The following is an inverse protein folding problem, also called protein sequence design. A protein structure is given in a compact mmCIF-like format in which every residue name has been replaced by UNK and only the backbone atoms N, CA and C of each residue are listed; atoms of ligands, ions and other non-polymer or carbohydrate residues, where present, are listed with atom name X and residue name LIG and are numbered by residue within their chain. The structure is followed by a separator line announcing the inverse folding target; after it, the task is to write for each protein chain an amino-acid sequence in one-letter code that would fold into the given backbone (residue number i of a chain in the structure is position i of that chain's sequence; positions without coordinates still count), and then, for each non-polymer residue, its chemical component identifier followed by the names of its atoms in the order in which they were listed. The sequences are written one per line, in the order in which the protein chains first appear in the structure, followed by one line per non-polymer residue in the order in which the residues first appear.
data_IF_459614429084
#
_entry.id   IF_459614429084
#
_cell.length_a   1.000
_cell.length_b   1.000
_cell.length_c   1.000
_cell.angle_alpha   90.00
_cell.angle_beta   90.00
_cell.angle_gamma   90.00
#
_symmetry.space_group_name_H-M   'P 1'
#
loop_
_entity.id
_entity.type
_entity.pdbx_description
1 polymer ?
#
# COMPACT_ATOMS: atom_id res chain seq x y z
N UNK A 1 -55.95 -61.78 72.05
CA UNK A 1 -54.53 -61.65 72.45
C UNK A 1 -53.99 -61.48 71.21
N UNK A 2 -52.66 -60.77 71.31
CA UNK A 2 -51.66 -60.11 70.28
C UNK A 2 -51.26 -61.41 69.31
N UNK A 3 -51.53 -60.94 68.00
CA UNK A 3 -50.80 -59.60 67.74
C UNK A 3 -49.13 -59.28 67.80
N UNK A 4 -48.39 -60.02 67.56
CA UNK A 4 -46.23 -59.69 67.20
C UNK A 4 -46.27 -61.18 66.09
N UNK A 5 -47.16 -61.44 65.00
CA UNK A 5 -46.51 -62.34 63.93
C UNK A 5 -46.65 -62.18 62.45
N UNK A 6 -47.53 -60.74 62.14
CA UNK A 6 -47.48 -60.67 60.73
C UNK A 6 -46.60 -59.54 60.19
N UNK A 7 -45.77 -58.91 60.92
CA UNK A 7 -44.81 -57.47 60.48
C UNK A 7 -43.73 -57.88 60.18
N UNK A 8 -43.06 -59.13 60.00
CA UNK A 8 -41.78 -60.29 60.05
C UNK A 8 -41.85 -61.15 58.13
N UNK A 9 -42.80 -61.36 58.19
CA UNK A 9 -43.09 -62.10 56.90
C UNK A 9 -42.97 -61.04 55.23
N UNK A 10 -43.34 -59.68 55.60
CA UNK A 10 -43.32 -58.98 54.62
C UNK A 10 -42.03 -58.12 54.37
N UNK A 11 -40.96 -58.18 55.44
CA UNK A 11 -39.09 -57.60 54.62
C UNK A 11 -38.40 -59.12 54.20
N UNK A 12 -38.75 -60.74 53.92
CA UNK A 12 -38.15 -61.21 53.75
C UNK A 12 -38.54 -61.53 52.07
N UNK A 13 -39.47 -61.01 51.19
CA UNK A 13 -39.15 -61.13 50.12
C UNK A 13 -38.90 -60.02 49.21
N UNK A 14 -38.21 -59.30 49.84
CA UNK A 14 -37.68 -58.18 49.09
C UNK A 14 -35.99 -58.16 48.63
N UNK A 15 -35.64 -59.61 48.92
CA UNK A 15 -34.31 -60.16 48.74
C UNK A 15 -34.28 -60.94 47.49
N UNK A 16 -34.59 -60.55 46.43
CA UNK A 16 -34.55 -61.63 45.28
C UNK A 16 -34.57 -60.36 43.61
N UNK A 17 -33.97 -59.44 43.81
CA UNK A 17 -33.92 -59.32 42.05
C UNK A 17 -32.67 -58.20 42.32
N UNK A 18 -31.70 -57.90 42.63
CA UNK A 18 -30.21 -57.33 42.84
C UNK A 18 -29.19 -58.01 43.03
N UNK A 19 -28.58 -59.06 42.38
CA UNK A 19 -27.51 -59.98 42.39
C UNK A 19 -27.26 -60.68 41.23
N UNK A 20 -26.97 -60.15 40.21
CA UNK A 20 -26.13 -60.15 39.01
C UNK A 20 -26.03 -58.48 38.86
N UNK A 21 -25.09 -57.96 38.26
CA UNK A 21 -24.01 -57.17 37.48
C UNK A 21 -22.82 -56.81 38.70
N UNK A 22 -22.00 -57.72 39.41
CA UNK A 22 -20.76 -57.05 39.98
C UNK A 22 -19.76 -58.18 39.41
N UNK A 23 -19.95 -58.51 37.83
CA UNK A 23 -19.32 -58.54 36.61
C UNK A 23 -19.07 -57.95 35.68
N UNK A 24 -19.87 -56.83 35.70
CA UNK A 24 -19.58 -55.48 35.11
C UNK A 24 -19.07 -54.50 35.15
N UNK A 25 -18.24 -54.81 36.30
CA UNK A 25 -17.65 -53.49 36.18
C UNK A 25 -15.88 -53.74 36.12
N UNK A 26 -15.95 -54.96 35.51
CA UNK A 26 -14.17 -55.19 35.00
C UNK A 26 -14.62 -55.22 33.70
N UNK A 27 -15.27 -54.82 32.57
CA UNK A 27 -14.88 -54.90 30.95
C UNK A 27 -15.10 -53.05 30.60
N UNK A 28 -15.48 -52.09 31.58
CA UNK A 28 -15.25 -50.92 31.16
C UNK A 28 -13.37 -50.16 31.73
N UNK A 29 -12.78 -50.71 31.73
CA UNK A 29 -11.41 -50.83 31.83
C UNK A 29 -10.30 -51.07 30.53
N UNK A 30 -10.87 -50.82 29.33
CA UNK A 30 -10.26 -50.68 28.14
C UNK A 30 -10.34 -49.56 27.04
N UNK A 31 -10.03 -48.85 26.85
CA UNK A 31 -10.30 -47.46 26.09
C UNK A 31 -11.11 -46.14 26.51
N UNK A 32 -10.36 -45.70 27.66
CA UNK A 32 -10.91 -44.36 27.50
C UNK A 32 -9.66 -44.14 27.88
N UNK A 33 -8.29 -43.71 26.92
CA UNK A 33 -7.24 -42.45 27.14
C UNK A 33 -7.77 -41.73 27.03
N UNK A 34 -7.30 -40.59 28.07
CA UNK A 34 -7.71 -39.56 28.66
C UNK A 34 -7.67 -38.46 27.11
N UNK A 35 -8.05 -38.62 26.14
CA UNK A 35 -8.18 -38.01 25.28
C UNK A 35 -9.13 -36.97 25.53
N UNK A 36 -8.82 -35.08 25.96
CA UNK A 36 -9.43 -34.31 25.59
C UNK A 36 -10.11 -34.45 24.85
N UNK A 37 -12.05 -34.27 25.13
CA UNK A 37 -12.37 -34.58 24.14
C UNK A 37 -12.64 -32.98 23.77
N UNK A 38 -11.91 -32.73 22.46
CA UNK A 38 -11.94 -31.69 22.09
C UNK A 38 -13.20 -31.54 21.08
N UNK A 39 -14.16 -30.67 22.01
CA UNK A 39 -15.25 -30.28 21.09
C UNK A 39 -15.25 -29.53 19.90
N UNK A 40 -15.22 -30.16 18.73
CA UNK A 40 -15.63 -29.87 17.30
C UNK A 40 -16.50 -28.94 17.11
N UNK A 41 -16.18 -27.82 16.51
CA UNK A 41 -17.22 -26.72 16.70
C UNK A 41 -18.42 -27.30 15.55
N UNK A 42 -20.05 -26.81 15.57
CA UNK A 42 -20.87 -27.29 15.01
C UNK A 42 -20.55 -26.82 13.45
N UNK A 43 -21.28 -27.04 12.24
CA UNK A 43 -21.18 -27.64 10.81
C UNK A 43 -19.48 -28.13 10.81
N UNK A 44 -18.53 -27.70 11.19
CA UNK A 44 -17.01 -27.96 10.97
C UNK A 44 -16.71 -29.65 11.07
N UNK A 45 -15.78 -29.66 10.25
CA UNK A 45 -15.16 -31.02 10.78
C UNK A 45 -13.83 -31.18 11.23
N UNK A 46 -13.36 -31.81 12.44
CA UNK A 46 -12.06 -31.66 12.92
C UNK A 46 -11.35 -33.26 13.03
N UNK A 47 -10.32 -32.52 12.55
CA UNK A 47 -9.22 -34.47 12.31
C UNK A 47 -7.79 -33.46 12.88
N UNK A 48 -7.33 -34.33 13.90
CA UNK A 48 -5.99 -34.19 14.61
C UNK A 48 -6.16 -32.85 15.28
N UNK A 49 -5.14 -32.22 14.84
CA UNK A 49 -5.34 -30.30 15.12
C UNK A 49 -5.56 -29.25 14.28
N UNK A 50 -6.65 -29.59 13.14
CA UNK A 50 -7.29 -29.63 12.10
C UNK A 50 -8.84 -29.27 12.53
N UNK A 51 -8.98 -28.14 11.55
CA UNK A 51 -10.43 -27.56 12.32
C UNK A 51 -10.87 -26.79 11.08
N UNK A 52 -11.47 -27.51 10.13
CA UNK A 52 -11.88 -27.23 8.74
C UNK A 52 -13.49 -27.10 8.64
N UNK A 53 -13.62 -26.00 8.23
CA UNK A 53 -15.03 -25.32 8.11
C UNK A 53 -15.60 -24.83 7.42
N UNK A 54 -14.77 -25.21 5.93
CA UNK A 54 -14.92 -24.45 4.38
C UNK A 54 -16.35 -24.66 4.27
N UNK A 55 -17.02 -23.48 3.47
CA UNK A 55 -18.58 -23.31 3.06
C UNK A 55 -19.73 -23.41 3.57
N UNK A 56 -19.39 -23.29 4.66
CA UNK A 56 -20.46 -23.31 5.83
C UNK A 56 -21.24 -22.95 6.16
N UNK A 57 -21.68 -21.80 5.26
CA UNK A 57 -22.25 -20.30 5.64
C UNK A 57 -22.02 -19.96 6.85
N UNK A 58 -21.04 -19.69 7.34
CA UNK A 58 -20.64 -19.07 9.30
C UNK A 58 -21.08 -17.65 8.80
N UNK A 59 -21.70 -16.68 9.77
CA UNK A 59 -21.29 -14.93 9.56
C UNK A 59 -20.20 -14.82 11.13
N UNK A 60 -19.53 -15.69 11.90
CA UNK A 60 -18.61 -15.53 12.35
C UNK A 60 -17.84 -16.91 13.11
N UNK A 61 -16.82 -17.11 13.48
CA UNK A 61 -15.62 -17.74 14.10
C UNK A 61 -16.75 -18.90 15.16
N UNK A 62 -16.66 -20.38 14.58
CA UNK A 62 -17.40 -21.21 14.59
C UNK A 62 -16.53 -21.61 16.45
N UNK A 63 -17.95 -21.75 17.37
CA UNK A 63 -17.26 -22.08 19.19
C UNK A 63 -17.85 -23.27 19.32
N UNK A 64 -17.14 -24.16 20.37
CA UNK A 64 -15.88 -23.50 20.84
C UNK A 64 -14.39 -24.54 19.98
N UNK A 65 -13.69 -23.61 20.02
CA UNK A 65 -12.22 -24.14 19.07
C UNK A 65 -12.21 -25.52 19.62
N UNK A 66 -11.34 -26.24 19.24
CA UNK A 66 -10.47 -27.30 20.15
C UNK A 66 -8.75 -26.67 20.84
N UNK A 67 -8.56 -26.86 22.01
CA UNK A 67 -7.18 -25.80 22.12
C UNK A 67 -5.87 -26.00 21.92
N UNK A 68 -5.97 -27.03 21.33
CA UNK A 68 -4.81 -27.80 20.55
C UNK A 68 -4.66 -27.59 18.74
N UNK A 69 -5.70 -26.73 18.53
CA UNK A 69 -5.46 -26.35 17.02
C UNK A 69 -4.59 -26.15 16.80
N UNK A 70 -4.24 -26.23 15.44
CA UNK A 70 -2.75 -25.53 14.99
C UNK A 70 -3.72 -24.68 13.63
N UNK A 71 -4.07 -25.33 12.82
CA UNK A 71 -4.65 -24.62 11.88
C UNK A 71 -6.22 -24.75 11.60
N UNK A 72 -6.81 -23.71 11.48
CA UNK A 72 -8.02 -23.48 11.36
C UNK A 72 -8.30 -22.87 9.75
N UNK A 73 -9.77 -23.66 9.45
CA UNK A 73 -9.68 -23.10 7.66
C UNK A 73 -11.29 -22.81 7.80
N UNK A 74 -11.36 -21.47 7.56
CA UNK A 74 -12.90 -20.68 7.34
C UNK A 74 -13.01 -20.39 6.14
N UNK A 75 -12.32 -21.02 4.99
CA UNK A 75 -12.67 -20.43 3.97
C UNK A 75 -14.16 -20.92 3.21
N UNK A 76 -14.56 -19.24 2.49
CA UNK A 76 -15.74 -19.53 1.56
C UNK A 76 -17.55 -19.48 2.74
N UNK A 77 -16.97 -18.69 3.86
CA UNK A 77 -17.65 -18.35 4.38
C UNK A 77 -18.67 -16.60 4.53
N UNK A 78 -19.37 -16.30 5.13
CA UNK A 78 -19.83 -14.93 5.23
C UNK A 78 -19.71 -14.22 6.83
N UNK A 79 -18.17 -14.11 6.66
CA UNK A 79 -17.41 -13.49 8.42
C UNK A 79 -16.93 -11.90 7.70
N UNK A 80 -18.18 -11.12 7.69
CA UNK A 80 -17.74 -10.01 7.07
C UNK A 80 -16.82 -8.97 8.45
N UNK A 81 -16.63 -9.17 9.26
CA UNK A 81 -15.98 -8.35 10.71
C UNK A 81 -15.05 -9.19 11.19
N UNK A 82 -14.11 -8.68 11.71
CA UNK A 82 -13.49 -9.56 12.44
C UNK A 82 -13.09 -8.42 13.74
N UNK A 83 -13.18 -8.57 14.66
CA UNK A 83 -13.09 -8.08 15.97
C UNK A 83 -12.52 -8.61 16.91
N UNK A 84 -12.06 -8.09 18.79
CA UNK A 84 -11.42 -8.50 19.41
C UNK A 84 -12.30 -9.87 20.20
N UNK A 85 -13.45 -9.72 19.72
CA UNK A 85 -14.12 -11.20 20.66
C UNK A 85 -14.20 -12.56 19.28
N UNK A 86 -13.45 -12.20 18.40
CA UNK A 86 -13.81 -13.23 17.26
C UNK A 86 -12.88 -14.12 18.02
N UNK A 87 -12.00 -14.20 18.24
CA UNK A 87 -10.91 -14.81 19.11
C UNK A 87 -10.76 -14.83 20.45
N UNK A 88 -11.74 -15.28 21.37
CA UNK A 88 -12.04 -15.35 22.89
C UNK A 88 -11.10 -15.22 23.59
N UNK A 89 -9.95 -16.43 23.09
CA UNK A 89 -9.28 -17.01 23.94
C UNK A 89 -7.91 -17.04 23.59
N UNK A 90 -6.64 -17.16 24.11
CA UNK A 90 -5.28 -17.51 23.90
C UNK A 90 -5.65 -18.38 22.92
N UNK A 91 -4.70 -19.47 21.69
CA UNK A 91 -4.68 -20.41 20.85
C UNK A 91 -3.45 -20.45 20.69
N UNK A 92 -2.63 -20.54 21.58
CA UNK A 92 -1.28 -20.98 21.69
C UNK A 92 -0.29 -21.62 20.72
N UNK A 93 -1.22 -23.14 20.27
CA UNK A 93 -1.10 -23.73 18.90
C UNK A 93 -1.34 -23.46 17.53
N UNK A 94 -2.01 -21.78 17.62
CA UNK A 94 -2.38 -21.96 16.08
C UNK A 94 -1.38 -21.44 15.36
N UNK A 95 -1.00 -21.93 14.20
CA UNK A 95 0.03 -21.45 13.39
C UNK A 95 -0.76 -21.02 11.96
N UNK A 96 -1.97 -21.84 11.76
CA UNK A 96 -2.07 -21.28 9.99
C UNK A 96 -3.66 -20.90 10.29
N UNK A 97 -4.10 -19.69 9.60
CA UNK A 97 -5.61 -19.22 9.67
C UNK A 97 -6.12 -19.01 8.06
N UNK A 98 -6.85 -19.78 7.42
CA UNK A 98 -7.37 -19.56 6.40
C UNK A 98 -8.62 -18.98 6.35
N UNK A 99 -8.94 -17.36 5.58
CA UNK A 99 -10.32 -17.04 6.09
C UNK A 99 -10.31 -16.09 4.24
N UNK A 100 -10.15 -16.78 3.52
CA UNK A 100 -10.49 -16.69 2.02
C UNK A 100 -11.46 -17.00 1.44
N UNK A 101 -12.00 -15.80 0.85
CA UNK A 101 -13.18 -16.07 0.22
C UNK A 101 -14.77 -15.72 1.26
N UNK A 102 -14.28 -15.05 2.65
CA UNK A 102 -15.31 -14.80 3.60
C UNK A 102 -16.13 -13.95 3.49
N UNK A 103 -15.81 -12.67 2.36
CA UNK A 103 -16.37 -11.40 2.14
C UNK A 103 -15.86 -10.61 3.57
N UNK A 104 -14.70 -10.68 3.99
CA UNK A 104 -14.10 -9.62 5.07
C UNK A 104 -13.94 -8.14 4.48
N UNK A 105 -14.53 -7.94 5.10
CA UNK A 105 -14.78 -6.10 4.95
C UNK A 105 -13.89 -4.95 6.04
N UNK A 106 -14.03 -5.90 7.03
CA UNK A 106 -13.29 -4.42 8.56
C UNK A 106 -12.60 -5.44 9.27
N UNK A 107 -11.50 -5.21 9.75
CA UNK A 107 -10.13 -5.69 10.58
C UNK A 107 -10.49 -4.42 11.36
N UNK A 108 -10.76 -4.88 12.60
CA UNK A 108 -10.73 -4.18 14.10
C UNK A 108 -9.30 -4.36 14.77
N UNK A 109 -8.96 -3.50 15.33
CA UNK A 109 -7.61 -3.20 16.22
C UNK A 109 -7.72 -4.48 17.02
N UNK A 110 -6.47 -5.13 17.34
CA UNK A 110 -5.61 -6.41 18.60
C UNK A 110 -6.61 -7.52 17.98
N UNK A 111 -7.58 -7.62 16.68
CA UNK A 111 -8.40 -8.98 16.60
C UNK A 111 -7.52 -10.68 16.86
N UNK A 112 -6.02 -10.22 16.22
CA UNK A 112 -5.25 -11.35 16.19
C UNK A 112 -4.40 -11.37 17.54
N UNK A 113 -4.42 -10.77 18.56
CA UNK A 113 -3.65 -10.36 20.00
C UNK A 113 -3.27 -11.88 20.27
N UNK A 114 -4.48 -12.60 20.43
CA UNK A 114 -4.81 -14.12 21.08
C UNK A 114 -4.29 -15.41 20.13
N UNK A 115 -3.29 -14.49 19.20
CA UNK A 115 -3.10 -16.13 18.30
C UNK A 115 -1.54 -15.80 18.02
N UNK A 116 -0.50 -15.94 19.09
CA UNK A 116 0.64 -15.90 19.13
C UNK A 116 2.05 -16.20 18.52
N UNK A 117 1.29 -17.16 17.98
CA UNK A 117 1.79 -17.53 17.13
C UNK A 117 1.89 -18.35 15.43
N UNK A 118 0.47 -17.50 15.11
CA UNK A 118 0.17 -17.52 13.87
C UNK A 118 1.91 -16.91 12.61
N UNK A 119 1.66 -17.82 11.43
CA UNK A 119 2.71 -17.72 10.52
C UNK A 119 2.21 -17.54 9.47
N UNK A 120 0.94 -18.20 9.65
CA UNK A 120 -0.07 -17.72 8.01
C UNK A 120 -1.65 -17.63 8.18
N UNK A 121 -1.25 -16.37 7.50
CA UNK A 121 -2.67 -15.64 6.91
C UNK A 121 -3.08 -15.64 6.19
N UNK A 122 -4.24 -16.36 5.38
CA UNK A 122 -4.66 -16.57 4.36
C UNK A 122 -6.27 -15.25 4.05
N UNK A 123 -6.17 -14.05 3.39
CA UNK A 123 -7.17 -13.36 3.40
C UNK A 123 -7.94 -13.21 1.93
N UNK A 124 -7.39 -14.15 1.05
CA UNK A 124 -7.59 -14.19 -0.12
C UNK A 124 -9.00 -14.27 -0.71
N UNK A 125 -9.15 -13.57 -2.00
CA UNK A 125 -10.65 -13.48 -2.44
C UNK A 125 -11.70 -12.57 -1.40
N UNK A 126 -11.20 -11.55 -0.71
CA UNK A 126 -12.08 -11.14 -0.09
C UNK A 126 -12.17 -9.87 -0.48
N UNK A 127 -12.59 -8.70 0.70
CA UNK A 127 -13.35 -7.28 0.10
C UNK A 127 -12.96 -6.36 1.24
N UNK A 128 -11.74 -6.37 1.75
CA UNK A 128 -11.04 -5.47 2.97
C UNK A 128 -11.36 -3.83 2.49
N UNK A 129 -12.12 -3.34 3.18
CA UNK A 129 -12.15 -1.88 3.09
C UNK A 129 -11.43 -0.99 4.44
N UNK A 130 -11.84 -1.38 6.03
CA UNK A 130 -10.85 -1.39 6.84
C UNK A 130 -9.92 -2.31 6.97
N UNK A 131 -8.63 -1.79 7.30
CA UNK A 131 -8.29 -2.65 7.83
C UNK A 131 -6.97 -1.76 8.88
N UNK A 132 -7.37 -1.91 10.61
CA UNK A 132 -6.90 -1.63 11.28
C UNK A 132 -5.39 -1.89 11.58
N UNK A 133 -4.31 -1.05 11.20
CA UNK A 133 -2.87 -1.13 11.43
C UNK A 133 -2.47 -2.07 12.93
N UNK A 134 -3.21 -1.79 14.01
CA UNK A 134 -3.15 -2.36 15.35
C UNK A 134 -3.90 -3.59 15.03
N UNK A 135 -4.58 -3.61 14.06
CA UNK A 135 -4.86 -4.91 13.83
C UNK A 135 -4.21 -6.74 14.35
N UNK A 136 -2.85 -6.54 14.17
CA UNK A 136 -2.24 -7.23 14.29
C UNK A 136 -0.73 -6.93 15.35
N UNK A 137 -0.15 -7.88 16.20
CA UNK A 137 0.71 -7.13 16.91
C UNK A 137 2.23 -6.70 16.77
N UNK A 138 2.57 -5.92 16.87
CA UNK A 138 4.27 -5.85 17.05
C UNK A 138 4.69 -6.96 16.41
N UNK A 139 5.16 -7.77 17.35
CA UNK A 139 5.53 -8.88 17.72
C UNK A 139 5.37 -10.24 16.70
N UNK A 140 3.94 -9.71 15.64
CA UNK A 140 3.71 -10.96 14.73
C UNK A 140 4.81 -11.54 14.19
N UNK A 141 4.45 -13.03 14.24
CA UNK A 141 5.76 -14.20 13.46
C UNK A 141 4.73 -14.36 12.46
N UNK A 142 3.98 -13.55 11.45
CA UNK A 142 3.52 -14.18 10.03
C UNK A 142 4.69 -14.35 9.18
N UNK A 143 4.97 -15.24 8.63
CA UNK A 143 5.91 -15.49 7.59
C UNK A 143 5.13 -15.37 6.40
N UNK A 144 3.81 -15.71 5.97
CA UNK A 144 3.42 -15.71 4.78
C UNK A 144 1.50 -14.77 5.27
N UNK A 145 1.31 -13.81 3.89
CA UNK A 145 0.38 -12.94 4.81
C UNK A 145 0.18 -12.97 3.12
N UNK A 146 -1.56 -13.32 2.65
CA UNK A 146 -1.89 -13.57 1.08
C UNK A 146 -3.21 -12.78 1.51
N UNK A 147 -3.31 -11.86 0.46
CA UNK A 147 -3.92 -10.48 0.14
C UNK A 147 -4.59 -10.57 -1.18
N UNK A 148 -4.29 -11.75 -1.97
CA UNK A 148 -4.60 -11.68 -3.23
C UNK A 148 -6.29 -11.63 -3.37
N UNK A 149 -6.46 -10.34 -4.34
CA UNK A 149 -7.84 -10.37 -5.01
C UNK A 149 -8.37 -9.54 -3.39
N UNK A 150 -8.26 -8.91 -2.66
CA UNK A 150 -8.63 -8.86 -1.45
C UNK A 150 -9.15 -7.28 -0.82
N UNK A 151 -8.76 -6.51 -1.54
CA UNK A 151 -8.72 -5.30 -1.42
C UNK A 151 -9.82 -4.41 -2.41
N UNK A 152 -10.90 -3.44 -1.83
CA UNK A 152 -11.94 -3.25 -1.99
C UNK A 152 -12.17 -1.94 -2.64
N UNK A 153 -11.06 -1.00 -2.41
CA UNK A 153 -10.51 0.51 -3.08
C UNK A 153 -8.99 0.91 -3.05
N UNK A 154 -8.50 0.76 -4.41
CA UNK A 154 -6.98 0.99 -4.62
C UNK A 154 -6.48 2.13 -3.95
N UNK A 155 -6.92 2.88 -2.98
CA UNK A 155 -6.93 4.30 -2.51
C UNK A 155 -6.33 3.48 -1.11
N UNK A 156 -6.38 2.14 -0.39
CA UNK A 156 -6.15 1.84 0.79
C UNK A 156 -4.43 1.35 1.10
N UNK A 157 -4.05 1.53 -0.34
CA UNK A 157 -2.52 0.74 -0.55
C UNK A 157 -1.50 1.01 0.94
N UNK A 158 -1.82 2.80 1.12
CA UNK A 158 -1.44 3.50 2.03
C UNK A 158 -1.40 2.97 3.32
N UNK A 159 -2.33 2.43 3.54
CA UNK A 159 -3.03 1.89 4.94
C UNK A 159 -2.43 0.70 5.40
N UNK A 160 -1.87 -0.32 4.26
CA UNK A 160 -1.05 -1.12 4.10
C UNK A 160 0.55 -0.87 4.29
N UNK A 161 1.35 0.16 4.04
CA UNK A 161 2.39 -0.02 4.14
C UNK A 161 2.61 0.64 5.58
N UNK A 162 1.65 1.41 5.96
CA UNK A 162 1.66 1.48 7.69
C UNK A 162 1.88 0.14 8.47
N UNK A 163 0.86 -0.91 7.81
CA UNK A 163 0.95 -2.15 8.67
C UNK A 163 2.07 -3.08 8.28
N UNK A 164 2.57 -3.01 7.03
CA UNK A 164 3.98 -3.35 6.73
C UNK A 164 5.29 -3.40 7.40
N UNK A 165 5.08 -1.92 7.38
CA UNK A 165 6.29 -0.97 8.19
C UNK A 165 6.19 -1.72 10.10
N UNK A 166 5.10 -1.71 10.58
CA UNK A 166 5.42 -1.65 11.76
C UNK A 166 4.73 -2.61 12.42
N UNK A 167 4.22 -4.47 11.76
CA UNK A 167 3.42 -5.19 12.31
C UNK A 167 3.81 -6.46 11.13
N UNK A 168 4.57 -6.51 10.50
CA UNK A 168 5.15 -7.58 9.71
C UNK A 168 6.54 -7.64 9.95
N UNK A 169 7.38 -7.75 10.68
CA UNK A 169 8.78 -7.61 10.62
C UNK A 169 9.55 -9.21 9.85
N UNK A 170 8.47 -10.20 9.99
CA UNK A 170 9.01 -11.83 9.92
C UNK A 170 8.37 -12.31 8.57
N UNK A 171 7.98 -11.38 7.38
CA UNK A 171 7.03 -11.04 6.51
C UNK A 171 8.38 -12.46 5.25
N UNK A 172 7.94 -13.21 4.99
CA UNK A 172 8.55 -13.39 3.58
C UNK A 172 7.72 -13.90 2.55
N UNK A 173 6.94 -14.15 2.40
CA UNK A 173 5.62 -14.36 1.31
C UNK A 173 4.81 -13.55 1.39
N UNK A 174 4.71 -12.67 0.76
CA UNK A 174 3.60 -11.79 0.36
C UNK A 174 2.87 -11.60 -1.08
N UNK A 175 1.42 -11.89 -0.61
CA UNK A 175 0.65 -12.22 -2.28
C UNK A 175 -0.24 -11.12 -2.36
N UNK A 176 0.07 -10.03 -3.15
CA UNK A 176 -1.11 -8.78 -3.50
C UNK A 176 -1.11 -8.44 -4.91
N UNK A 177 -1.15 -9.68 -5.69
CA UNK A 177 -2.12 -10.50 -6.80
C UNK A 177 -3.43 -9.41 -7.00
N UNK A 178 -3.62 -9.52 -8.05
CA UNK A 178 -5.57 -9.14 -8.35
C UNK A 178 -5.75 -8.18 -7.47
N UNK A 179 -5.24 -6.91 -7.49
CA UNK A 179 -5.70 -6.06 -6.65
C UNK A 179 -6.04 -4.79 -7.21
N UNK A 180 -5.85 -4.88 -8.27
CA UNK A 180 -6.17 -3.96 -9.33
C UNK A 180 -5.13 -2.56 -9.14
N UNK A 181 -3.87 -3.01 -8.35
CA UNK A 181 -2.99 -1.61 -7.53
C UNK A 181 -2.47 -0.84 -9.36
N UNK A 182 -2.54 0.46 -9.23
CA UNK A 182 -2.23 1.61 -9.82
C UNK A 182 -0.83 1.75 -9.48
N UNK A 183 -0.73 2.06 -8.22
CA UNK A 183 0.65 2.95 -7.83
C UNK A 183 1.10 2.12 -6.39
N UNK A 184 1.81 2.39 -6.03
CA UNK A 184 2.83 2.20 -5.01
C UNK A 184 3.55 3.02 -4.10
N UNK A 185 3.41 3.05 -2.56
CA UNK A 185 3.34 4.23 -2.02
C UNK A 185 5.35 4.24 -1.85
N UNK A 186 5.61 5.23 -1.64
CA UNK A 186 7.05 5.34 -1.81
C UNK A 186 8.02 4.60 -0.63
N UNK A 187 8.77 3.41 -0.84
CA UNK A 187 9.14 2.86 0.14
C UNK A 187 8.61 1.76 0.62
N UNK A 188 6.90 1.43 0.43
CA UNK A 188 6.49 0.25 0.83
C UNK A 188 7.13 -0.54 1.09
N UNK A 189 8.06 -1.30 1.00
CA UNK A 189 8.57 -3.08 1.41
C UNK A 189 9.74 -2.74 1.83
N UNK A 190 10.31 -1.33 2.24
CA UNK A 190 11.72 -1.71 2.83
C UNK A 190 11.65 -1.70 4.18
N UNK A 191 11.30 -1.46 4.59
CA UNK A 191 10.93 -2.55 6.52
C UNK A 191 10.69 -4.05 6.89
N UNK A 192 10.00 -4.47 5.10
CA UNK A 192 10.28 -5.52 4.81
C UNK A 192 11.15 -6.96 5.19
N UNK A 193 12.61 -7.03 6.00
CA UNK A 193 14.06 -7.19 5.72
C UNK A 193 13.84 -8.71 5.43
N UNK A 194 13.03 -9.35 5.60
CA UNK A 194 12.95 -11.33 5.53
C UNK A 194 12.32 -11.39 4.48
N UNK A 195 11.48 -10.33 3.52
CA UNK A 195 10.55 -10.33 2.27
C UNK A 195 11.43 -11.08 1.10
N UNK A 196 10.88 -12.72 0.71
CA UNK A 196 12.13 -13.04 -0.17
C UNK A 196 11.26 -13.78 -1.48
N UNK A 197 9.79 -13.51 -1.24
CA UNK A 197 9.16 -14.09 -2.17
C UNK A 197 7.57 -12.27 -2.62
N UNK A 198 7.62 -11.90 -3.45
CA UNK A 198 6.55 -10.89 -3.54
C UNK A 198 5.78 -11.20 -4.75
N UNK A 199 4.51 -11.18 -4.74
CA UNK A 199 3.95 -11.64 -5.82
C UNK A 199 2.73 -10.45 -6.21
N UNK A 200 2.63 -9.79 -6.94
CA UNK A 200 2.02 -8.34 -7.68
C UNK A 200 1.74 -8.22 -8.92
N UNK A 201 1.19 -10.14 -9.84
CA UNK A 201 0.86 -10.06 -10.69
C UNK A 201 -0.83 -9.38 -10.78
N UNK A 202 -1.26 -9.57 -12.17
CA UNK A 202 -2.57 -9.33 -12.23
C UNK A 202 -3.20 -7.89 -11.77
N UNK A 203 -1.79 -6.73 -11.47
CA UNK A 203 -2.84 -5.54 -11.07
C UNK A 203 -2.83 -4.67 -12.45
N UNK A 204 -2.53 -3.24 -11.89
CA UNK A 204 -2.80 -1.84 -13.07
C UNK A 204 -1.46 -1.00 -12.63
N UNK A 205 -0.04 -1.79 -12.60
CA UNK A 205 0.95 -0.90 -12.11
C UNK A 205 1.84 -0.30 -13.23
N UNK A 206 1.41 1.00 -13.64
CA UNK A 206 1.98 1.79 -14.94
C UNK A 206 3.53 1.90 -14.28
N UNK A 207 4.26 1.91 -13.13
CA UNK A 207 4.94 2.76 -12.50
C UNK A 207 5.77 2.55 -11.48
N UNK A 208 7.21 2.55 -11.12
CA UNK A 208 7.71 2.24 -9.64
C UNK A 208 8.16 3.33 -9.16
N UNK A 209 8.39 3.97 -8.03
CA UNK A 209 8.64 4.86 -7.47
C UNK A 209 10.30 4.17 -7.52
N UNK A 210 11.37 4.98 -7.33
CA UNK A 210 12.82 4.77 -7.29
C UNK A 210 13.50 4.35 -6.18
N UNK A 211 12.42 3.82 -5.00
CA UNK A 211 12.74 3.51 -3.85
C UNK A 211 12.09 1.62 -3.73
N UNK A 212 10.91 1.66 -4.47
CA UNK A 212 10.57 0.38 -4.29
C UNK A 212 10.74 -1.01 -3.99
N UNK A 213 12.44 -0.98 -4.68
CA UNK A 213 12.93 -1.89 -4.61
C UNK A 213 14.21 -2.27 -3.96
N UNK A 214 14.44 -0.91 -3.10
CA UNK A 214 15.46 -1.31 -2.35
C UNK A 214 15.65 -2.77 -1.48
N UNK A 215 15.06 -3.47 -1.27
CA UNK A 215 14.41 -4.81 -0.40
C UNK A 215 15.65 -5.74 -0.63
N UNK A 216 16.93 -5.94 -0.33
CA UNK A 216 17.82 -7.35 -0.64
C UNK A 216 17.97 -8.25 -0.46
N UNK A 217 16.60 -8.87 0.15
CA UNK A 217 16.38 -10.52 0.91
C UNK A 217 15.50 -10.64 -0.73
N UNK A 218 14.66 -9.89 -1.55
CA UNK A 218 14.13 -10.35 -2.19
C UNK A 218 14.52 -11.46 -3.53
N UNK A 219 13.60 -12.85 -3.18
CA UNK A 219 14.43 -13.90 -4.35
C UNK A 219 13.44 -14.23 -5.46
N UNK A 220 12.21 -13.63 -5.15
CA UNK A 220 11.11 -13.83 -6.15
C UNK A 220 10.55 -13.02 -6.26
N UNK A 221 10.06 -11.96 -7.86
CA UNK A 221 9.91 -10.88 -7.62
C UNK A 221 8.55 -11.29 -9.25
N UNK A 222 7.22 -11.07 -9.22
CA UNK A 222 6.02 -11.71 -10.53
C UNK A 222 5.25 -10.51 -10.16
N UNK A 223 5.64 -9.71 -11.43
CA UNK A 223 5.19 -8.19 -11.76
C UNK A 223 4.27 -8.51 -13.12
N UNK A 224 4.19 -10.34 -13.72
CA UNK A 224 3.08 -10.11 -14.82
C UNK A 224 2.28 -9.27 -14.89
N UNK A 225 1.36 -9.56 -16.02
CA UNK A 225 0.03 -8.80 -16.28
C UNK A 225 -0.25 -7.79 -15.61
N UNK A 226 0.80 -7.07 -15.98
CA UNK A 226 -0.01 -5.39 -14.95
C UNK A 226 0.34 -4.62 -16.16
N UNK A 227 0.57 -3.11 -16.06
CA UNK A 227 0.57 -2.05 -17.11
C UNK A 227 1.87 -1.62 -17.44
N UNK A 228 2.57 -1.67 -16.97
CA UNK A 228 4.04 -1.54 -17.25
C UNK A 228 4.58 -1.30 -18.86
N UNK A 229 4.57 -0.42 -19.24
CA UNK A 229 5.64 0.12 -20.58
C UNK A 229 6.65 0.13 -20.62
N UNK A 230 7.43 0.64 -19.66
CA UNK A 230 9.02 0.80 -19.40
C UNK A 230 9.56 0.62 -18.23
N UNK A 231 10.23 -0.20 -17.72
CA UNK A 231 11.36 -0.02 -16.56
C UNK A 231 11.95 1.08 -16.43
N UNK A 232 12.34 1.88 -15.64
CA UNK A 232 13.27 2.78 -15.28
C UNK A 232 14.60 2.59 -14.74
N UNK A 233 15.54 3.38 -15.48
CA UNK A 233 16.82 3.06 -14.95
C UNK A 233 17.13 3.06 -13.31
N UNK A 234 16.75 3.66 -13.13
CA UNK A 234 16.71 3.77 -11.19
C UNK A 234 15.91 2.17 -10.87
N UNK A 235 14.82 1.72 -11.13
CA UNK A 235 14.24 0.42 -10.83
C UNK A 235 15.25 -0.61 -11.66
N UNK A 236 15.91 -0.73 -12.85
CA UNK A 236 17.15 -1.55 -13.40
C UNK A 236 17.72 -1.40 -12.52
N UNK A 237 18.53 -0.34 -12.17
CA UNK A 237 19.85 -0.63 -11.22
C UNK A 237 19.61 -1.03 -9.53
N UNK A 238 18.26 -1.12 -9.34
CA UNK A 238 17.60 -1.12 -7.79
C UNK A 238 17.22 -3.04 -7.55
N UNK A 239 16.96 -3.34 -8.94
CA UNK A 239 16.65 -4.95 -9.11
C UNK A 239 18.09 -5.86 -9.10
N UNK A 240 19.05 -5.37 -10.53
CA UNK A 240 20.74 -5.30 -10.56
C UNK A 240 21.14 -5.83 -9.61
N UNK A 241 21.21 -5.22 -8.44
CA UNK A 241 21.50 -5.02 -7.02
C UNK A 241 21.43 -6.39 -6.00
N UNK A 242 20.10 -6.32 -6.65
CA UNK A 242 19.64 -7.81 -5.34
C UNK A 242 20.38 -9.19 -5.96
N UNK A 243 20.84 -9.92 -4.86
CA UNK A 243 21.57 -11.74 -5.22
C UNK A 243 20.59 -12.42 -5.48
N UNK A 244 20.92 -13.25 -6.63
CA UNK A 244 19.92 -14.68 -6.79
C UNK A 244 18.42 -14.07 -7.25
N UNK A 245 18.21 -13.10 -7.13
CA UNK A 245 16.21 -12.36 -7.96
C UNK A 245 16.43 -13.26 -9.14
N UNK A 246 14.83 -13.87 -9.13
CA UNK A 246 13.89 -14.26 -10.45
C UNK A 246 12.88 -13.41 -10.33
N UNK A 247 12.70 -12.54 -11.66
CA UNK A 247 11.81 -11.50 -12.07
C UNK A 247 11.29 -11.97 -13.27
N UNK A 248 9.83 -12.06 -12.91
CA UNK A 248 8.67 -12.03 -14.02
C UNK A 248 7.85 -11.19 -14.82
N UNK A 249 8.42 -10.97 -15.92
CA UNK A 249 7.34 -9.45 -16.75
C UNK A 249 6.73 -9.17 -17.67
N UNK A 250 6.41 -10.55 -18.24
CA UNK A 250 5.62 -11.45 -18.97
C UNK A 250 3.50 -10.42 -19.18
N UNK A 251 3.19 -10.24 -19.88
CA UNK A 251 1.94 -9.87 -20.00
C UNK A 251 1.80 -8.32 -19.91
N UNK A 252 3.01 -7.73 -19.71
CA UNK A 252 3.21 -6.18 -19.75
C UNK A 252 2.54 -5.46 -21.30
N UNK A 253 2.15 -4.28 -21.21
CA UNK A 253 1.84 -2.99 -22.62
C UNK A 253 3.43 -2.57 -22.67
N UNK A 254 4.76 -3.79 -23.11
CA UNK A 254 5.86 -2.41 -23.47
C UNK A 254 6.02 -1.91 -24.63
N UNK A 255 6.29 -0.66 -24.13
CA UNK A 255 6.67 0.36 -25.27
C UNK A 255 7.56 0.55 -25.81
N UNK A 256 7.91 0.00 -27.13
CA UNK A 256 9.29 -0.20 -27.53
C UNK A 256 9.47 0.89 -29.09
N UNK A 257 9.67 2.05 -28.30
CA UNK A 257 10.58 3.23 -28.57
C UNK A 257 11.98 3.50 -28.11
N UNK A 258 12.86 4.90 -28.09
CA UNK A 258 13.98 5.09 -27.29
C UNK A 258 14.00 5.06 -26.31
N UNK A 259 12.71 4.74 -25.26
CA UNK A 259 12.73 4.69 -23.70
C UNK A 259 12.95 3.52 -23.33
N UNK A 260 13.29 2.33 -24.10
CA UNK A 260 13.42 0.80 -23.92
C UNK A 260 14.60 0.82 -23.59
N UNK A 261 15.48 1.56 -24.73
CA UNK A 261 17.12 1.45 -24.99
C UNK A 261 17.76 0.37 -24.00
N UNK A 262 17.36 1.20 -22.59
CA UNK A 262 18.27 0.69 -21.39
C UNK A 262 17.96 -0.37 -20.92
N UNK A 263 16.48 -0.72 -21.08
CA UNK A 263 15.65 -1.93 -20.37
C UNK A 263 16.37 -3.32 -21.28
N UNK A 264 16.20 -2.96 -23.06
CA UNK A 264 16.95 -3.90 -23.86
C UNK A 264 18.17 -4.05 -23.23
N UNK A 265 19.10 -3.48 -23.21
CA UNK A 265 20.78 -3.49 -22.58
C UNK A 265 20.46 -4.58 -21.17
N UNK A 266 19.64 -4.32 -20.57
CA UNK A 266 19.70 -4.50 -19.20
C UNK A 266 19.59 -6.24 -19.27
N UNK A 267 17.87 -6.22 -20.04
CA UNK A 267 17.84 -8.01 -20.14
C UNK A 267 18.65 -8.84 -21.08
N UNK A 268 19.56 -8.13 -21.85
CA UNK A 268 20.37 -8.92 -22.69
C UNK A 268 21.63 -9.20 -21.78
N UNK A 269 21.69 -8.56 -20.62
CA UNK A 269 23.01 -8.42 -19.76
C UNK A 269 22.41 -9.50 -18.68
N UNK A 270 21.35 -10.14 -18.18
CA UNK A 270 20.86 -10.24 -17.19
C UNK A 270 20.09 -11.68 -17.45
N UNK A 271 20.20 -12.66 -16.76
CA UNK A 271 19.35 -13.81 -16.91
C UNK A 271 18.16 -14.36 -16.15
N UNK A 272 18.48 -13.58 -15.16
CA UNK A 272 17.35 -13.38 -14.04
C UNK A 272 15.93 -13.08 -14.38
N UNK A 273 15.89 -12.29 -15.48
CA UNK A 273 14.72 -12.33 -15.59
C UNK A 273 13.48 -13.51 -16.43
N UNK A 274 12.67 -14.15 -16.15
CA UNK A 274 12.80 -16.12 -16.33
C UNK A 274 12.05 -15.62 -17.54
N UNK A 275 11.37 -14.80 -17.94
CA UNK A 275 10.51 -15.09 -19.24
C UNK A 275 10.87 -13.85 -20.07
N UNK A 276 12.15 -12.97 -20.05
CA UNK A 276 12.77 -12.40 -21.28
C UNK A 276 12.43 -12.58 -22.46
N UNK A 277 12.80 -13.79 -22.72
CA UNK A 277 12.24 -14.19 -24.19
C UNK A 277 10.63 -14.37 -24.68
N UNK A 278 9.64 -14.10 -23.62
CA UNK A 278 8.25 -14.17 -24.33
C UNK A 278 8.02 -12.71 -23.96
N UNK A 279 9.20 -11.40 -23.59
CA UNK A 279 8.15 -10.27 -23.86
C UNK A 279 8.19 -9.90 -25.37
N UNK A 280 7.23 -8.89 -25.50
CA UNK A 280 6.96 -8.38 -26.49
C UNK A 280 5.84 -6.91 -26.59
N UNK A 281 6.59 -6.26 -27.51
CA UNK A 281 5.96 -4.82 -27.53
C UNK A 281 4.87 -4.49 -27.81
N UNK A 282 4.28 -3.80 -27.03
CA UNK A 282 2.31 -4.00 -27.37
C UNK A 282 2.62 -2.42 -27.83
N UNK A 283 3.09 -1.35 -28.55
CA UNK A 283 3.08 -0.27 -28.69
C UNK A 283 4.72 0.23 -29.45
N UNK A 284 5.16 0.85 -30.29
CA UNK A 284 3.85 1.40 -31.06
C UNK A 284 2.94 0.22 -32.14
N UNK A 285 2.18 0.61 -32.89
CA UNK A 285 1.38 -0.33 -34.01
C UNK A 285 2.33 -1.41 -34.73
N UNK A 286 3.44 -0.69 -35.21
CA UNK A 286 4.23 -1.34 -36.44
C UNK A 286 5.06 -2.56 -35.68
N UNK A 287 5.44 -1.83 -34.33
CA UNK A 287 5.90 -3.58 -33.65
C UNK A 287 5.70 -4.19 -32.50
N UNK A 288 3.89 -4.28 -32.69
CA UNK A 288 3.63 -5.24 -31.82
C UNK A 288 3.47 -6.54 -31.94
N UNK A 289 3.66 -7.32 -30.87
CA UNK A 289 3.90 -8.34 -30.74
C UNK A 289 5.65 -9.04 -31.17
N UNK A 290 6.57 -8.07 -31.68
CA UNK A 290 7.93 -7.91 -32.01
C UNK A 290 8.31 -8.42 -30.57
N UNK A 291 9.22 -10.01 -30.44
CA UNK A 291 10.53 -9.89 -29.26
C UNK A 291 11.27 -8.58 -28.70
N UNK A 292 11.27 -8.32 -27.29
CA UNK A 292 12.06 -7.51 -27.10
C UNK A 292 13.83 -7.34 -27.70
N UNK A 293 14.12 -8.77 -27.32
CA UNK A 293 15.37 -9.22 -27.74
C UNK A 293 15.73 -9.08 -29.06
N UNK A 294 14.89 -9.19 -29.83
CA UNK A 294 15.03 -9.31 -31.70
C UNK A 294 15.16 -7.54 -32.11
N UNK A 295 14.37 -6.67 -31.41
CA UNK A 295 14.82 -5.23 -32.12
C UNK A 295 15.91 -4.46 -32.15
N UNK A 296 16.15 -4.26 -33.22
CA UNK A 296 17.21 -3.26 -33.74
C UNK A 296 16.85 -1.71 -33.31
N UNK A 297 18.65 -1.37 -32.51
CA UNK A 297 18.18 0.44 -32.12
C UNK A 297 17.73 1.31 -33.91
N UNK A 298 17.89 0.99 -34.55
CA UNK A 298 17.56 1.21 -36.05
C UNK A 298 16.02 1.60 -35.64
N UNK A 299 14.81 0.65 -35.43
CA UNK A 299 13.33 0.61 -35.12
C UNK A 299 13.51 1.03 -34.24
N UNK A 300 14.38 1.67 -33.12
CA UNK A 300 13.34 2.26 -31.87
C UNK A 300 13.13 4.04 -32.01
N UNK A 301 12.95 4.33 -32.93
CA UNK A 301 12.86 6.14 -33.15
C UNK A 301 13.47 6.85 -32.33
N UNK A 302 14.52 6.62 -31.82
CA UNK A 302 15.82 7.70 -30.97
C UNK A 302 15.75 8.78 -31.87
N UNK A 303 15.86 9.74 -31.12
CA UNK A 303 16.09 11.26 -31.81
C UNK A 303 17.85 11.23 -31.42
N UNK A 304 18.17 10.89 -32.55
CA UNK A 304 19.75 11.18 -32.83
C UNK A 304 20.62 12.23 -33.27
N UNK A 305 19.15 13.53 -33.40
CA UNK A 305 19.41 14.41 -34.28
C UNK A 305 19.26 15.54 -33.57
N UNK A 306 20.73 16.81 -33.53
CA UNK A 306 20.17 18.17 -33.00
C UNK A 306 19.49 18.81 -33.58
N UNK A 307 18.83 18.40 -34.72
CA UNK A 307 18.12 19.40 -35.56
C UNK A 307 16.33 19.21 -35.27
N UNK A 308 15.88 18.08 -34.14
CA UNK A 308 14.72 18.18 -33.97
C UNK A 308 14.33 18.51 -32.72
N UNK A 309 15.24 18.97 -31.58
CA UNK A 309 15.54 19.76 -30.33
C UNK A 309 15.11 21.08 -30.45
N UNK A 310 15.39 21.75 -31.87
CA UNK A 310 15.05 23.16 -31.93
C UNK A 310 13.48 22.78 -32.82
N UNK A 311 12.98 22.36 -33.40
CA UNK A 311 11.28 21.83 -33.46
C UNK A 311 10.70 21.88 -32.25
N UNK A 312 11.10 20.95 -31.51
CA UNK A 312 10.33 20.77 -29.95
C UNK A 312 9.76 22.10 -28.80
N UNK A 313 10.90 22.91 -29.52
CA UNK A 313 10.92 24.38 -28.57
C UNK A 313 10.37 25.40 -29.22
N UNK A 314 9.54 25.05 -30.47
CA UNK A 314 9.00 26.10 -30.99
C UNK A 314 7.59 26.34 -30.93
N UNK A 315 6.81 25.55 -29.88
CA UNK A 315 5.54 25.89 -29.37
C UNK A 315 6.13 26.43 -28.01
N UNK A 316 7.07 26.29 -27.38
CA UNK A 316 7.18 26.69 -26.21
C UNK A 316 7.77 28.54 -26.06
N UNK A 317 8.21 28.82 -27.17
CA UNK A 317 8.73 30.28 -27.60
C UNK A 317 7.10 30.67 -28.25
N UNK A 318 6.45 30.15 -29.27
CA UNK A 318 5.28 30.73 -29.44
C UNK A 318 4.15 30.98 -28.19
N UNK A 319 4.38 30.61 -27.68
CA UNK A 319 3.43 30.59 -26.17
C UNK A 319 4.05 31.65 -25.15
N UNK A 320 5.17 31.44 -25.42
CA UNK A 320 5.72 32.78 -24.60
C UNK A 320 5.79 33.92 -24.75
N UNK A 321 5.92 33.81 -26.59
CA UNK A 321 6.07 35.47 -27.10
C UNK A 321 4.32 35.56 -27.25
N UNK A 322 3.11 34.97 -26.99
CA UNK A 322 1.86 35.15 -27.21
C UNK A 322 1.73 35.69 -25.68
N UNK A 323 2.01 35.02 -24.63
CA UNK A 323 1.85 35.44 -22.98
C UNK A 323 2.47 37.05 -23.17
N UNK A 324 3.87 37.40 -23.72
CA UNK A 324 4.36 38.48 -23.21
C UNK A 324 3.85 39.39 -24.49
N UNK A 325 3.37 39.01 -25.24
CA UNK A 325 2.19 40.28 -26.35
C UNK A 325 1.30 40.74 -25.49
N UNK A 326 0.61 39.55 -24.43
CA UNK A 326 -0.61 39.92 -24.08
C UNK A 326 -0.31 40.64 -22.23
N UNK A 327 0.82 40.46 -21.77
CA UNK A 327 1.14 41.76 -21.27
C UNK A 327 1.20 42.75 -21.38
N UNK A 328 1.63 42.95 -22.41
CA UNK A 328 1.76 44.38 -23.36
C UNK A 328 0.92 44.99 -23.19
N UNK A 329 0.17 44.38 -24.04
CA UNK A 329 -1.45 44.97 -24.32
C UNK A 329 -2.27 45.31 -22.99
N UNK A 330 -2.08 44.72 -22.04
CA UNK A 330 -2.26 44.89 -20.89
C UNK A 330 -1.80 46.00 -20.01
N UNK A 331 -0.57 46.29 -20.17
CA UNK A 331 0.18 47.54 -19.63
C UNK A 331 -0.07 48.48 -20.70
N UNK A 332 0.05 48.80 -21.71
CA UNK A 332 -0.55 49.73 -22.33
C UNK A 332 -1.98 49.84 -21.92
N UNK A 333 -3.04 49.71 -21.84
CA UNK A 333 -4.41 49.75 -21.47
C UNK A 333 -4.47 50.12 -20.31
N UNK A 334 -3.58 49.51 -19.26
CA UNK A 334 -3.55 50.29 -18.08
C UNK A 334 -3.27 51.83 -17.97
N UNK A 335 -2.10 51.97 -18.68
CA UNK A 335 -1.34 53.21 -19.01
C UNK A 335 -2.59 54.09 -19.65
N UNK A 336 -3.69 53.85 -20.73
CA UNK A 336 -4.32 54.08 -21.51
C UNK A 336 -5.58 54.91 -20.62
N UNK A 337 -5.98 53.62 -19.90
CA UNK A 337 -7.47 54.37 -18.69
C UNK A 337 -6.67 55.09 -17.85
N UNK A 338 -5.34 55.27 -17.34
CA UNK A 338 -4.79 56.25 -16.52
C UNK A 338 -4.27 57.42 -17.08
N UNK A 339 -4.39 57.59 -18.45
CA UNK A 339 -3.53 58.85 -19.34
C UNK A 339 -3.71 59.71 -18.41
N UNK A 340 -4.95 60.72 -18.19
CA UNK A 340 -5.50 61.46 -17.75
C UNK A 340 -5.05 61.61 -15.99
N UNK A 341 -4.73 60.68 -15.46
CA UNK A 341 -4.65 61.13 -13.76
C UNK A 341 -2.92 60.65 -13.65
N UNK A 342 -2.01 60.10 -14.61
CA UNK A 342 -0.75 59.80 -14.99
C UNK A 342 -0.39 61.38 -15.50
N UNK A 343 -1.15 62.09 -16.22
CA UNK A 343 -1.06 63.96 -17.17
C UNK A 343 -1.39 64.78 -15.71
N UNK A 344 -1.85 64.50 -14.53
CA UNK A 344 -2.08 65.51 -13.76
C UNK A 344 -1.06 65.29 -12.41
N UNK A 345 -0.57 63.70 -12.40
CA UNK A 345 0.45 63.91 -11.50
C UNK A 345 1.85 64.39 -12.23
N UNK A 346 2.19 64.25 -13.29
CA UNK A 346 2.89 64.52 -13.73
C UNK A 346 3.33 66.01 -14.13
N UNK A 347 2.09 66.75 -13.89
CA UNK A 347 1.80 68.05 -14.04
C UNK A 347 2.17 68.85 -12.29
N UNK A 348 1.76 68.02 -11.43
CA UNK A 348 1.52 68.24 -9.76
C UNK A 348 3.33 68.10 -9.78
N UNK A 349 4.44 66.89 -10.18
CA UNK A 349 5.26 66.72 -9.99
C UNK A 349 6.13 68.07 -10.67
N UNK A 350 5.68 68.41 -11.68
CA UNK A 350 6.39 69.61 -12.52
C UNK A 350 6.57 71.20 -11.72
N UNK A 351 5.15 71.06 -11.48
CA UNK A 351 4.99 72.30 -10.52
C UNK A 351 5.67 72.13 -8.76
N UNK A 352 5.85 71.25 -8.45
CA UNK A 352 6.39 70.94 -7.07
C UNK A 352 7.91 70.71 -7.42
N UNK A 353 8.25 70.70 -8.44
CA UNK A 353 9.63 70.63 -8.73
C UNK A 353 10.30 72.19 -9.04
N UNK A 354 9.02 72.92 -9.65
CA UNK A 354 9.30 74.39 -10.00
C UNK A 354 9.18 75.15 -8.29
N UNK A 355 8.29 74.77 -7.68
CA UNK A 355 8.07 75.36 -6.42
C UNK A 355 9.67 75.27 -5.34
N UNK A 356 9.99 74.51 -5.52
CA UNK A 356 11.37 73.90 -4.61
C UNK A 356 12.33 74.57 -5.44
N UNK A 357 12.57 74.67 -6.82
CA UNK A 357 13.69 75.60 -7.31
C UNK A 357 13.74 77.12 -7.06
N UNK A 358 12.45 77.46 -6.96
CA UNK A 358 12.12 79.24 -6.86
C UNK A 358 11.97 79.23 -5.69
N UNK A 359 11.83 78.42 -4.79
CA UNK A 359 12.67 78.31 -2.90
C UNK A 359 14.06 78.40 -2.85
N UNK A 360 14.78 77.60 -3.32
CA UNK A 360 16.36 77.62 -3.77
C UNK A 360 16.80 78.81 -4.00
N UNK A 361 16.63 79.46 -5.39
CA UNK A 361 16.45 80.61 -5.78
C UNK A 361 16.05 81.95 -4.99
N UNK A 362 15.41 81.95 -4.35
CA UNK A 362 14.97 82.98 -3.53
C UNK A 362 16.07 82.78 -2.05
N UNK A 363 16.40 82.04 -1.68
CA UNK A 363 17.15 81.75 -0.57
C UNK A 363 19.05 82.02 -0.77
N UNK A 364 19.19 81.58 -1.98
CA UNK A 364 20.20 82.23 -2.85
C UNK A 364 20.31 83.97 -2.96
N UNK A 365 19.25 84.21 -2.97
CA UNK A 365 19.22 85.73 -3.69
C UNK A 365 19.10 86.55 -2.60
N UNK A 366 18.75 86.18 -1.29
CA UNK A 366 19.13 86.38 0.16
C UNK A 366 20.14 86.50 0.97
N UNK A 367 20.96 85.23 0.60
CA UNK A 367 22.13 84.85 1.38
C UNK A 367 22.88 86.12 0.43
N UNK A 368 23.19 85.78 -0.94
CA UNK A 368 23.83 86.88 -1.81
C UNK A 368 23.77 88.27 -1.67
N UNK A 369 22.56 88.90 -1.02
CA UNK A 369 22.52 90.49 -0.81
C UNK A 369 23.80 91.25 0.01
N UNK A 370 24.95 91.78 -0.17
CA UNK A 370 25.79 91.88 0.72
C UNK A 370 25.55 92.95 1.72
N UNK A 371 24.07 93.38 1.89
CA UNK A 371 23.80 94.29 2.60
C UNK A 371 22.87 93.52 4.49
N UNK A 372 22.51 92.36 3.89
CA UNK A 372 22.28 91.63 5.09
C UNK A 372 23.50 90.56 6.01
N UNK A 373 24.53 90.57 5.30
CA UNK A 373 25.82 89.94 5.69
C UNK A 373 26.13 91.73 6.47
N UNK A 374 26.04 92.18 6.46
CA UNK A 374 26.27 93.82 7.12
C UNK A 374 25.31 94.23 8.28
N UNK A 375 24.39 93.39 8.31
CA UNK A 375 23.60 92.80 10.29
C UNK A 375 23.90 91.90 10.84
N UNK A 376 24.85 90.89 10.36
CA UNK A 376 25.68 90.31 10.94
C UNK A 376 26.70 90.24 11.79
N UNK A 377 27.01 91.47 11.16
CA UNK A 377 28.58 91.77 11.59
C UNK A 377 28.40 93.00 12.06
N UNK A 378 27.34 93.76 13.04
CA UNK A 378 27.02 94.65 13.67
C UNK A 378 25.85 93.84 14.53
N UNK A 379 25.13 93.25 15.34
CA UNK A 379 25.02 92.38 15.96
C UNK A 379 25.45 91.37 17.13
N UNK A 380 26.95 91.56 17.23
CA UNK A 380 27.95 90.88 18.29
C UNK A 380 28.47 91.82 18.63
N UNK A 381 28.28 92.98 19.28
CA UNK A 381 28.96 93.88 20.66
C UNK A 381 27.56 93.73 21.87
#
# INVERSE_FOLDING_TARGET
MSDVGLLRLLQLQRKQKNMCNLTLCFLLVLTCSSSSLSLCPAHCSCESTVVNCVSQNLSSIPQPLPENVTTLNLSGNNIRNLNNESFPRTLEHLTHLYVSGSQVERLDSMVFKNLPNLRLLDFSNNRISEFNVEALPQDSKIEVLNLSKSLFNHSYIGVFADLFRRSLPKVSHLDLSNNDLMFLPEGIFTDLSNLAVLDMRNNTLVSFSNETFWNRALKELDLRDNALKVLPNMTLAGLSLIPDLRVSLAGNPWRCNCDVEDMLIWLEKHDFVVDRLNLTCSDPTELKNVPLLHLEQSQLQCWSNAEDVERALEPSYVFLGMVLALIGVIFLLVLYLNRKGIKKWMYNIRDACRDHMEGYHYRYEINSDPRLASLSLNSDV
#
